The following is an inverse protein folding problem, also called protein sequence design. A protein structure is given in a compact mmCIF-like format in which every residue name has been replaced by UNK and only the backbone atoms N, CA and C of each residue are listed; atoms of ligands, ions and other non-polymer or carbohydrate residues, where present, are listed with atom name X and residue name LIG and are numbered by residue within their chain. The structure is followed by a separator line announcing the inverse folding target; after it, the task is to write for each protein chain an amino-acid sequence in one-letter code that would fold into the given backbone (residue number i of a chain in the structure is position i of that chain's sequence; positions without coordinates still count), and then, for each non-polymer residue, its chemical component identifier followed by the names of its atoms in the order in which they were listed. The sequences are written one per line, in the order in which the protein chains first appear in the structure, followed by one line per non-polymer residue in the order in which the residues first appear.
data_IF_944819484838
#
_entry.id   IF_944819484838
#
_cell.length_a   1.000
_cell.length_b   1.000
_cell.length_c   1.000
_cell.angle_alpha   90.00
_cell.angle_beta   90.00
_cell.angle_gamma   90.00
#
_symmetry.space_group_name_H-M   'P 1'
#
loop_
_entity.id
_entity.type
_entity.pdbx_description
1 polymer ?
#
# COMPACT_ATOMS: atom_id res chain seq x y z
N UNK A 1 3.58 -6.49 4.48
CA UNK A 1 3.69 -6.28 5.82
C UNK A 1 4.55 -5.13 6.71
N UNK A 2 4.03 -4.18 7.37
CA UNK A 2 4.56 -3.24 8.75
C UNK A 2 5.26 -3.87 9.57
N UNK A 3 5.93 -2.84 10.20
CA UNK A 3 7.05 -3.01 11.47
C UNK A 3 6.39 -1.83 12.34
N UNK A 4 6.65 -2.35 13.75
CA UNK A 4 6.88 -1.17 14.37
C UNK A 4 8.20 -0.94 15.12
N UNK A 5 8.66 -0.05 14.99
CA UNK A 5 10.51 0.77 15.47
C UNK A 5 10.48 1.41 16.11
N UNK A 6 11.82 1.85 16.39
CA UNK A 6 11.64 2.88 17.31
C UNK A 6 13.01 3.69 16.90
N UNK A 7 13.10 5.26 16.70
CA UNK A 7 14.30 5.85 16.41
C UNK A 7 14.37 7.28 17.33
N UNK A 8 14.83 7.75 18.02
CA UNK A 8 15.09 8.28 18.99
C UNK A 8 14.42 7.90 20.82
N UNK A 9 13.97 7.14 20.77
CA UNK A 9 13.42 6.84 22.43
C UNK A 9 12.50 6.74 22.00
N UNK A 10 11.31 6.94 20.79
CA UNK A 10 9.89 7.12 20.19
C UNK A 10 9.74 5.82 19.74
N UNK A 11 8.27 5.43 19.67
CA UNK A 11 7.95 4.55 18.60
C UNK A 11 7.47 5.30 17.45
N UNK A 12 7.34 4.43 15.94
CA UNK A 12 6.83 4.67 14.91
C UNK A 12 6.22 3.08 13.71
N UNK A 13 5.03 3.26 13.45
CA UNK A 13 5.02 2.55 12.46
C UNK A 13 5.60 2.54 11.12
N UNK A 14 5.83 1.66 9.95
CA UNK A 14 6.36 1.56 9.24
C UNK A 14 5.92 0.54 8.21
N UNK A 15 4.79 0.87 7.54
CA UNK A 15 4.68 -0.10 6.49
C UNK A 15 4.17 0.54 5.16
N UNK A 16 3.46 -0.34 4.42
CA UNK A 16 3.26 -0.07 3.01
C UNK A 16 1.83 0.20 2.90
N UNK A 17 1.00 0.90 2.39
CA UNK A 17 -0.28 1.25 1.78
C UNK A 17 -0.01 2.27 0.30
N UNK A 18 -0.87 1.47 -0.43
CA UNK A 18 -1.33 1.69 -1.69
C UNK A 18 0.23 1.96 -2.21
N UNK A 19 1.66 1.16 -2.40
CA UNK A 19 2.57 0.95 -3.21
C UNK A 19 3.57 2.20 -2.34
N UNK A 20 3.26 2.87 -1.49
CA UNK A 20 3.92 3.36 -0.92
C UNK A 20 4.23 3.68 0.79
N UNK A 21 5.49 3.81 0.82
CA UNK A 21 5.92 4.03 2.63
C UNK A 21 5.48 4.63 3.16
N UNK A 22 5.23 4.58 4.28
CA UNK A 22 4.56 5.24 5.04
C UNK A 22 5.29 4.80 6.64
N UNK A 23 5.73 6.44 7.06
CA UNK A 23 6.63 5.99 8.40
C UNK A 23 5.96 7.40 9.33
N UNK A 24 4.79 6.73 10.30
CA UNK A 24 4.28 7.24 11.53
C UNK A 24 4.52 7.26 12.45
N UNK A 25 5.51 8.84 12.68
CA UNK A 25 5.98 8.61 14.12
C UNK A 25 4.70 8.92 14.90
N UNK A 26 5.03 8.64 16.50
CA UNK A 26 4.76 8.54 17.81
C UNK A 26 5.17 9.30 19.03
N UNK A 27 4.55 9.85 19.81
CA UNK A 27 5.01 10.56 21.33
C UNK A 27 5.17 9.48 21.98
N UNK A 28 5.01 8.31 21.82
CA UNK A 28 5.27 6.96 22.91
C UNK A 28 6.72 6.56 22.66
N UNK A 29 6.93 6.38 23.97
CA UNK A 29 8.35 6.05 24.35
C UNK A 29 8.69 4.83 24.25
N UNK A 30 9.90 4.16 24.15
CA UNK A 30 10.23 2.28 24.15
C UNK A 30 10.04 1.78 25.30
N UNK A 31 8.52 1.61 25.53
CA UNK A 31 8.18 0.39 26.43
C UNK A 31 7.19 -1.02 25.55
N UNK A 32 7.64 -2.04 26.42
CA UNK A 32 7.21 -3.08 26.44
C UNK A 32 5.59 -3.23 26.12
N UNK A 33 5.12 -2.29 26.76
CA UNK A 33 3.09 -1.74 26.57
C UNK A 33 3.13 -1.47 25.52
N UNK A 34 3.37 -0.18 25.22
CA UNK A 34 3.42 0.72 24.11
C UNK A 34 4.07 -0.22 22.84
N UNK A 35 5.03 -0.72 22.81
CA UNK A 35 5.41 -1.75 21.51
C UNK A 35 3.72 -2.53 21.65
N UNK A 36 3.82 -3.43 22.34
CA UNK A 36 2.65 -4.14 22.13
C UNK A 36 1.27 -3.81 21.86
N UNK A 37 0.90 -2.34 22.27
CA UNK A 37 -0.08 -2.07 21.36
C UNK A 37 -0.07 -0.61 20.68
N UNK A 38 1.01 -0.79 20.18
CA UNK A 38 1.27 -0.17 18.30
C UNK A 38 1.33 -1.30 17.80
N UNK A 39 1.77 -3.05 17.88
CA UNK A 39 1.45 -3.84 17.29
C UNK A 39 -0.17 -4.46 16.82
N UNK A 40 -0.82 -4.18 17.69
CA UNK A 40 -2.16 -4.62 17.42
C UNK A 40 -2.51 -3.52 16.85
N UNK A 41 -2.36 -2.29 16.79
CA UNK A 41 -2.91 -1.30 16.16
C UNK A 41 -2.71 -1.57 14.57
N UNK A 42 -0.89 -2.25 14.48
CA UNK A 42 -0.58 -2.08 13.16
C UNK A 42 -1.15 -3.32 12.33
N UNK A 43 -1.52 -4.49 13.56
CA UNK A 43 -2.34 -5.78 12.80
C UNK A 43 -3.76 -5.29 12.54
N UNK A 44 -4.46 -4.29 13.43
CA UNK A 44 -5.49 -3.56 12.39
C UNK A 44 -5.86 -3.13 11.30
N UNK A 45 -4.92 -2.19 11.27
CA UNK A 45 -4.29 -1.45 10.11
C UNK A 45 -4.06 -2.28 8.88
N UNK A 46 -3.50 -3.34 9.17
CA UNK A 46 -2.99 -4.56 8.12
C UNK A 46 -4.28 -5.21 7.57
N UNK A 47 -5.48 -5.40 8.51
CA UNK A 47 -6.21 -6.49 8.19
C UNK A 47 -7.48 -5.18 8.15
N UNK A 48 -7.72 -3.53 7.59
CA UNK A 48 -8.74 -2.72 7.29
C UNK A 48 -7.72 -2.81 5.52
N UNK A 49 -6.56 -2.48 5.35
CA UNK A 49 -5.62 -2.41 4.18
C UNK A 49 -6.26 -4.03 3.03
N UNK A 50 -6.08 -4.96 3.80
CA UNK A 50 -6.46 -6.51 3.44
C UNK A 50 -8.21 -6.40 3.15
N UNK A 51 -8.74 -5.92 3.62
CA UNK A 51 -10.28 -5.86 3.56
C UNK A 51 -10.56 -4.01 2.66
N UNK A 52 -9.97 -3.77 2.26
CA UNK A 52 -9.98 -2.51 1.07
C UNK A 52 -10.96 -1.10 2.03
N UNK A 53 -11.20 -1.27 3.38
CA UNK A 53 -11.78 -0.16 4.63
C UNK A 53 -10.72 0.88 4.80
N UNK A 54 -9.43 0.64 4.64
CA UNK A 54 -8.66 1.50 5.33
C UNK A 54 -8.30 2.44 4.89
N UNK A 55 -8.97 3.69 6.32
CA UNK A 55 -9.13 5.38 5.57
C UNK A 55 -7.52 5.86 6.80
N UNK A 56 -6.77 6.40 5.63
CA UNK A 56 -5.72 6.36 6.56
C UNK A 56 -5.36 7.89 7.17
N UNK A 57 -6.23 8.82 6.63
CA UNK A 57 -6.54 10.33 7.91
C UNK A 57 -7.54 9.89 8.84
N UNK A 58 -7.90 8.74 8.87
CA UNK A 58 -8.74 8.19 10.45
C UNK A 58 -7.55 8.07 11.62
N UNK A 59 -6.58 7.57 10.97
CA UNK A 59 -5.44 6.69 11.83
C UNK A 59 -4.72 8.06 12.15
N UNK A 60 -3.89 8.83 11.15
CA UNK A 60 -3.34 9.68 10.79
C UNK A 60 -3.82 11.36 10.86
N UNK A 61 -4.57 11.99 11.81
CA UNK A 61 -4.74 13.15 11.18
C UNK A 61 -4.30 14.31 11.17
N UNK A 62 -3.53 14.72 9.94
CA UNK A 62 -2.40 15.66 10.12
C UNK A 62 -1.20 15.37 9.33
N UNK A 63 -1.10 13.86 8.95
CA UNK A 63 -0.08 13.26 8.22
C UNK A 63 0.08 14.17 6.88
N UNK A 64 1.20 14.37 6.50
CA UNK A 64 1.16 14.63 5.17
C UNK A 64 1.40 13.70 4.05
N UNK A 65 1.08 12.74 4.60
CA UNK A 65 0.75 11.96 3.45
C UNK A 65 -0.99 11.77 3.67
N UNK A 66 -1.50 11.52 4.32
CA UNK A 66 -3.12 12.02 4.49
C UNK A 66 -3.42 12.68 3.29
N UNK A 67 -3.10 13.65 2.81
CA UNK A 67 -3.54 14.84 1.45
C UNK A 67 -2.99 13.77 0.35
N UNK A 68 -2.06 13.26 0.72
CA UNK A 68 -1.83 12.11 -0.51
C UNK A 68 -2.73 11.03 -0.92
N UNK A 69 -2.98 10.31 0.06
CA UNK A 69 -4.00 9.48 0.08
C UNK A 69 -5.50 9.58 -0.24
N UNK A 70 -5.71 11.09 0.08
CA UNK A 70 -7.40 11.90 0.00
C UNK A 70 -7.62 11.95 -1.15
N UNK A 71 -6.32 12.79 -2.23
CA UNK A 71 -6.44 12.95 -3.56
C UNK A 71 -6.12 12.17 -4.49
N UNK A 72 -5.69 11.04 -4.02
CA UNK A 72 -5.47 9.63 -4.78
C UNK A 72 -6.90 8.57 -4.71
N UNK A 73 -7.90 9.23 -4.48
CA UNK A 73 -9.23 8.66 -4.11
C UNK A 73 -9.99 8.74 -5.82
N UNK A 74 -9.57 9.15 -6.62
CA UNK A 74 -9.41 8.65 -8.07
C UNK A 74 -9.06 7.37 -8.59
N UNK A 75 -9.49 6.25 -8.18
CA UNK A 75 -9.01 5.17 -9.44
C UNK A 75 -7.83 5.71 -10.33
N UNK A 76 -6.97 5.03 -10.75
CA UNK A 76 -6.43 5.35 -11.86
C UNK A 76 -7.47 4.96 -12.82
N UNK A 77 -7.95 5.48 -13.29
CA UNK A 77 -9.03 5.76 -14.95
C UNK A 77 -7.60 5.16 -15.55
N UNK A 78 -7.50 4.52 -15.92
CA UNK A 78 -6.65 3.78 -17.33
C UNK A 78 -7.57 4.89 -18.48
N UNK A 79 -6.80 5.55 -18.70
CA UNK A 79 -7.29 6.58 -19.62
C UNK A 79 -6.50 5.23 -20.52
N UNK A 80 -7.97 4.37 -21.52
CA UNK A 80 -7.90 4.11 -22.40
C UNK A 80 -7.19 4.97 -23.13
N UNK A 81 -6.01 5.29 -23.37
CA UNK A 81 -5.63 5.53 -24.58
C UNK A 81 -5.56 4.58 -25.92
N UNK A 82 -7.06 4.54 -26.25
CA UNK A 82 -7.42 3.97 -27.95
C UNK A 82 -5.86 4.07 -28.75
N UNK A 83 -5.09 3.37 -28.74
CA UNK A 83 -3.87 3.30 -29.63
C UNK A 83 -3.03 1.97 -29.14
N UNK A 84 -3.07 0.82 -29.51
CA UNK A 84 -2.24 -0.03 -30.26
C UNK A 84 -1.21 -1.31 -28.94
N UNK A 85 -2.15 -1.27 -28.16
CA UNK A 85 -1.48 -2.85 -27.31
C UNK A 85 -2.84 -4.04 -27.57
N UNK A 86 -1.98 -4.51 -28.90
CA UNK A 86 -3.24 -6.07 -29.07
C UNK A 86 -3.31 -6.69 -28.20
N UNK A 87 -4.97 -7.01 -27.71
CA UNK A 87 -5.74 -7.98 -26.64
C UNK A 87 -4.30 -9.23 -26.47
N UNK A 88 -4.79 -9.17 -25.10
CA UNK A 88 -3.47 -10.95 -25.16
C UNK A 88 -3.86 -11.88 -26.18
N UNK A 89 -5.39 -11.88 -26.32
CA UNK A 89 -5.15 -13.59 -27.25
C UNK A 89 -4.37 -13.12 -28.81
N UNK A 90 -3.93 -11.58 -29.26
CA UNK A 90 -3.59 -11.69 -30.04
C UNK A 90 -2.06 -12.42 -29.68
N UNK A 91 -1.48 -11.95 -28.72
CA UNK A 91 -0.38 -12.49 -28.32
C UNK A 91 -0.17 -13.83 -27.88
N UNK A 92 -1.10 -15.03 -28.31
CA UNK A 92 -1.66 -16.46 -28.16
C UNK A 92 -1.04 -16.37 -29.52
N UNK A 93 -1.49 -16.42 -30.72
CA UNK A 93 -1.81 -16.93 -31.93
C UNK A 93 0.12 -16.04 -32.73
N UNK A 94 0.80 -15.34 -32.21
CA UNK A 94 2.07 -15.24 -32.69
C UNK A 94 3.21 -16.74 -32.20
N UNK A 95 3.28 -16.64 -31.06
CA UNK A 95 4.07 -17.83 -30.03
C UNK A 95 3.77 -19.32 -30.58
N UNK A 96 2.06 -19.64 -31.29
CA UNK A 96 2.15 -20.66 -31.77
C UNK A 96 2.47 -20.78 -33.26
N UNK A 97 2.36 -20.11 -33.74
CA UNK A 97 2.83 -20.32 -35.29
C UNK A 97 4.47 -20.16 -35.54
N UNK A 98 5.31 -19.88 -34.68
CA UNK A 98 6.99 -20.07 -34.50
C UNK A 98 7.51 -21.11 -33.58
N UNK A 99 6.47 -22.29 -33.55
CA UNK A 99 6.43 -23.48 -32.29
C UNK A 99 6.24 -24.79 -33.08
N UNK A 100 6.18 -24.57 -34.40
CA UNK A 100 5.89 -25.95 -35.10
C UNK A 100 7.13 -26.04 -36.06
N UNK A 101 8.03 -26.98 -36.52
CA UNK A 101 8.76 -27.61 -37.33
C UNK A 101 7.99 -28.37 -38.56
N UNK A 102 8.28 -27.73 -39.78
CA UNK A 102 7.49 -28.49 -40.81
C UNK A 102 7.45 -30.63 -41.04
#
# INVERSE_FOLDING_TARGET
MGNVRQKRGKLFFDFRYRGERCREYTALAYTASNRKRLQFILAKIETEISLGTFEYAQYFPGSKLSEKFTTTQTPPVVKQATALTPLFRTFIEDWFTLSLPS
#
